data_IF_908153330113
#
_entry.id   IF_908153330113
#
_cell.length_a   1.000
_cell.length_b   1.000
_cell.length_c   1.000
_cell.angle_alpha   90.00
_cell.angle_beta   90.00
_cell.angle_gamma   90.00
#
_symmetry.space_group_name_H-M   'P 1'
#
loop_
_entity.id
_entity.type
_entity.pdbx_description
1 polymer ?
#
# COMPACT_ATOMS: atom_id res chain seq x y z
N UNK A 1 7.47 16.95 -11.21
CA UNK A 1 6.33 16.67 -10.10
C UNK A 1 7.28 15.54 -9.00
N UNK A 2 7.16 16.09 -7.67
CA UNK A 2 6.89 15.14 -6.60
C UNK A 2 5.87 14.78 -5.85
N UNK A 3 5.24 13.77 -5.33
CA UNK A 3 4.70 13.22 -4.38
C UNK A 3 4.87 13.19 -2.86
N UNK A 4 3.93 13.33 -2.02
CA UNK A 4 4.06 13.00 -0.38
C UNK A 4 2.77 12.46 -0.19
N UNK A 5 3.18 11.44 0.97
CA UNK A 5 2.14 10.86 1.59
C UNK A 5 1.29 11.71 2.33
N UNK A 6 0.12 11.86 2.77
CA UNK A 6 -0.83 12.64 3.20
C UNK A 6 -1.57 12.00 5.20
N UNK A 7 -1.60 10.49 4.51
CA UNK A 7 -2.11 9.99 5.39
C UNK A 7 -1.85 8.00 5.34
N UNK A 8 -1.70 7.42 6.13
CA UNK A 8 -1.78 6.11 6.35
C UNK A 8 -3.27 5.68 7.06
N UNK A 9 -3.77 4.94 6.46
CA UNK A 9 -5.23 4.01 7.25
C UNK A 9 -5.44 2.35 7.33
N UNK A 10 -5.35 1.77 7.92
CA UNK A 10 -5.44 0.22 8.10
C UNK A 10 -7.00 0.22 7.68
N UNK A 11 -7.67 -0.71 6.55
CA UNK A 11 -8.92 -1.27 6.22
C UNK A 11 -9.71 -1.35 7.38
N UNK A 12 -10.82 -1.15 8.04
CA UNK A 12 -11.45 -1.53 9.23
C UNK A 12 -10.89 -0.76 10.27
N UNK A 13 -9.45 0.08 10.28
CA UNK A 13 -9.23 0.79 11.59
C UNK A 13 -8.22 1.68 11.66
N UNK A 14 -6.97 1.54 12.49
CA UNK A 14 -6.01 2.52 12.47
C UNK A 14 -4.84 1.93 12.42
N UNK A 15 -3.77 2.06 12.13
CA UNK A 15 -2.56 1.37 12.39
C UNK A 15 -1.96 1.82 13.93
N UNK A 16 -2.25 2.77 14.41
CA UNK A 16 -1.68 3.06 15.85
C UNK A 16 -2.03 2.21 16.93
N UNK A 17 -2.99 1.44 16.55
CA UNK A 17 -4.32 0.81 17.37
C UNK A 17 -4.11 -0.93 17.00
N UNK A 18 -3.29 -1.19 16.02
CA UNK A 18 -3.15 -2.78 15.62
C UNK A 18 -2.10 -3.41 15.81
N UNK A 19 -2.17 -4.77 16.00
CA UNK A 19 -1.20 -5.40 16.58
C UNK A 19 -1.86 -6.75 16.04
N UNK A 20 -1.38 -8.04 15.24
CA UNK A 20 -1.57 -9.16 14.81
C UNK A 20 -1.43 -10.06 16.29
N UNK A 21 -2.80 -11.42 16.31
CA UNK A 21 -1.94 -11.93 17.31
C UNK A 21 -0.75 -13.21 17.31
N UNK A 22 -0.49 -13.03 15.83
CA UNK A 22 0.81 -13.76 15.37
C UNK A 22 1.53 -12.85 14.36
N UNK A 23 2.76 -11.70 14.71
CA UNK A 23 3.62 -10.94 14.16
C UNK A 23 4.03 -11.73 12.49
N UNK A 24 4.46 -12.67 12.39
CA UNK A 24 5.15 -13.88 11.66
C UNK A 24 3.54 -14.52 10.62
N UNK A 25 2.77 -14.30 11.46
CA UNK A 25 1.30 -15.50 10.47
C UNK A 25 0.25 -13.87 10.35
N UNK A 26 0.31 -13.52 9.47
CA UNK A 26 -0.91 -12.15 9.24
C UNK A 26 -1.13 -11.93 7.78
N UNK A 27 -2.46 -11.35 7.36
CA UNK A 27 -2.34 -10.30 6.12
C UNK A 27 -3.56 -9.42 6.77
N UNK A 28 -3.10 -7.81 6.33
CA UNK A 28 -4.24 -7.00 6.60
C UNK A 28 -4.58 -5.58 5.33
N UNK A 29 -5.20 -5.11 5.06
CA UNK A 29 -5.57 -4.36 4.24
C UNK A 29 -4.97 -2.88 4.49
N UNK A 30 -5.16 -2.55 4.02
CA UNK A 30 -4.08 -0.89 4.08
C UNK A 30 -4.32 0.15 3.13
N UNK A 31 -4.26 1.45 3.37
CA UNK A 31 -4.82 2.46 2.60
C UNK A 31 -3.77 3.73 2.42
N UNK A 32 -2.92 4.01 1.76
CA UNK A 32 -2.59 5.39 1.84
C UNK A 32 -3.11 6.16 1.21
N UNK A 33 -3.40 7.71 1.55
CA UNK A 33 -3.78 8.75 0.70
C UNK A 33 -2.36 9.53 0.24
N UNK A 34 -2.14 9.68 -1.14
CA UNK A 34 -1.13 10.25 -1.95
C UNK A 34 -1.37 11.61 -2.27
N UNK A 35 -0.65 12.82 -2.51
CA UNK A 35 -1.12 13.92 -3.46
C UNK A 35 0.68 14.47 -3.63
N UNK A 36 0.05 15.20 -4.68
CA UNK A 36 1.64 16.44 -4.87
C UNK A 36 1.98 16.84 -3.48
N UNK A 37 3.21 16.83 -4.00
CA UNK A 37 3.99 17.93 -2.64
C UNK A 37 3.81 19.43 -2.40
N UNK A 38 2.97 19.36 -1.00
CA UNK A 38 2.70 20.45 -0.56
C UNK A 38 1.46 21.45 -0.75
N UNK A 39 0.93 20.09 -1.39
CA UNK A 39 -0.85 20.53 -1.75
C UNK A 39 -1.75 19.53 -0.79
N UNK A 40 -2.57 20.43 -0.12
CA UNK A 40 -3.27 19.28 0.23
C UNK A 40 -4.23 18.52 -0.21
N UNK A 41 -4.42 17.40 0.39
CA UNK A 41 -5.22 15.78 -0.12
C UNK A 41 -4.51 15.18 -1.22
N UNK A 42 -5.30 14.24 -1.36
CA UNK A 42 -4.43 13.32 -2.42
C UNK A 42 -5.57 12.19 -2.68
N UNK A 43 -5.31 11.46 -3.64
CA UNK A 43 -6.12 9.89 -3.50
C UNK A 43 -5.75 8.99 -3.29
N UNK A 44 -6.54 7.79 -3.04
CA UNK A 44 -6.32 6.79 -2.17
C UNK A 44 -5.84 5.44 -2.72
N UNK A 45 -4.95 5.03 -2.38
CA UNK A 45 -3.25 3.68 -3.15
C UNK A 45 -4.05 2.89 -1.80
N UNK A 46 -5.02 1.98 -2.42
CA UNK A 46 -5.43 0.69 -1.76
C UNK A 46 -4.44 -0.60 -1.54
N UNK A 47 -3.60 -1.70 -0.64
CA UNK A 47 -2.98 -2.26 -0.91
C UNK A 47 -3.11 -3.67 0.52
N UNK A 48 -3.12 -4.93 0.23
CA UNK A 48 -2.77 -5.79 0.97
C UNK A 48 -0.87 -5.53 1.82
N UNK A 49 -0.87 -6.07 3.30
CA UNK A 49 0.16 -6.12 3.69
C UNK A 49 0.49 -7.81 4.69
N UNK A 50 1.00 -8.81 3.80
CA UNK A 50 1.06 -9.96 3.89
C UNK A 50 2.49 -11.20 4.36
N UNK A 51 2.34 -11.92 5.69
CA UNK A 51 3.40 -12.65 5.92
C UNK A 51 3.78 -13.48 4.73
N UNK A 52 5.16 -13.78 4.31
CA UNK A 52 5.45 -15.23 3.25
C UNK A 52 4.19 -16.87 4.00
N UNK A 53 4.39 -16.26 5.39
CA UNK A 53 3.55 -17.35 6.03
C UNK A 53 2.12 -17.77 5.54
N UNK A 54 1.41 -16.76 6.09
CA UNK A 54 0.09 -16.69 5.83
C UNK A 54 -0.05 -17.01 4.39
N UNK A 55 0.34 -16.55 3.66
CA UNK A 55 0.06 -16.50 2.02
C UNK A 55 0.61 -17.96 1.79
N UNK A 56 1.34 -18.79 2.00
CA UNK A 56 1.59 -20.28 2.26
C UNK A 56 0.43 -21.20 2.31
N UNK A 57 -0.12 -20.66 3.60
CA UNK A 57 -1.29 -21.87 4.10
C UNK A 57 -2.65 -21.26 2.99
N UNK A 58 -2.29 -19.72 2.94
CA UNK A 58 -4.04 -19.25 2.47
C UNK A 58 -4.10 -19.55 0.51
N UNK A 59 -2.94 -20.05 0.33
CA UNK A 59 -3.02 -20.17 -1.41
C UNK A 59 -3.52 -21.96 -1.51
N UNK A 60 -3.80 -22.61 -0.73
CA UNK A 60 -4.15 -23.80 -0.62
C UNK A 60 -3.31 -24.57 -1.97
N UNK A 61 -2.55 -24.12 -1.60
CA UNK A 61 -1.39 -24.94 -2.76
C UNK A 61 -1.36 -25.15 -4.05
N UNK A 62 -2.19 -24.11 -5.05
CA UNK A 62 -3.02 -23.50 -5.96
C UNK A 62 -1.81 -22.60 -6.09
N UNK A 63 -1.29 -22.01 -7.63
CA UNK A 63 -0.89 -20.84 -8.06
C UNK A 63 -2.48 -20.17 -8.11
N UNK A 64 -1.85 -18.58 -7.83
CA UNK A 64 -2.94 -17.30 -7.79
C UNK A 64 -1.64 -15.95 -7.73
N UNK A 65 -2.65 -15.12 -8.43
CA UNK A 65 -2.06 -14.13 -8.84
C UNK A 65 -1.89 -13.46 -7.39
N UNK A 66 -0.89 -12.30 -6.94
CA UNK A 66 -0.61 -11.20 -5.93
C UNK A 66 -0.27 -10.37 -6.70
N UNK A 67 -1.45 -9.47 -6.33
CA UNK A 67 -1.66 -7.77 -6.79
C UNK A 67 -1.71 -7.02 -6.14
N UNK A 68 -0.48 -5.74 -5.47
CA UNK A 68 -1.14 -4.71 -4.47
C UNK A 68 -0.62 -5.24 -3.09
N UNK A 69 0.22 -6.21 -3.40
CA UNK A 69 0.73 -7.05 -2.00
C UNK A 69 2.06 -6.72 -1.99
N UNK A 70 1.81 -6.25 -0.28
CA UNK A 70 3.64 -5.65 0.19
C UNK A 70 3.89 -6.99 0.56
N UNK A 71 4.93 -7.69 0.56
CA UNK A 71 5.69 -9.01 1.52
C UNK A 71 6.11 -8.43 2.74
N UNK A 72 6.02 -8.91 4.03
CA UNK A 72 7.11 -8.54 5.04
C UNK A 72 6.58 -9.72 6.28
N UNK A 73 8.49 -10.20 6.79
CA UNK A 73 8.15 -11.21 7.61
C UNK A 73 7.76 -11.50 9.12
N UNK A 74 7.75 -10.06 9.09
CA UNK A 74 7.11 -10.02 10.78
C UNK A 74 6.63 -8.19 10.88
N UNK A 75 5.32 -8.32 11.06
CA UNK A 75 4.75 -6.95 11.65
C UNK A 75 5.51 -5.89 11.61
N UNK A 76 6.15 -4.99 11.67
CA UNK A 76 6.35 -3.79 11.68
C UNK A 76 6.06 -2.51 11.03
N UNK A 77 5.77 -1.67 12.12
CA UNK A 77 4.52 -0.56 11.28
C UNK A 77 5.67 0.45 10.84
N UNK A 78 7.04 1.21 11.76
CA UNK A 78 7.79 1.80 10.82
C UNK A 78 8.27 1.25 9.59
N UNK A 79 8.77 -0.20 9.79
CA UNK A 79 9.94 -0.78 8.46
C UNK A 79 8.57 -0.16 7.46
N UNK A 80 7.16 -0.80 7.50
CA UNK A 80 5.93 -0.72 6.42
C UNK A 80 5.82 0.37 5.63
N UNK A 81 5.26 1.31 7.06
CA UNK A 81 5.38 2.73 6.68
C UNK A 81 6.32 3.69 5.91
N UNK A 82 7.72 3.88 6.65
CA UNK A 82 9.33 3.87 5.68
C UNK A 82 9.25 3.48 4.16
N UNK A 83 9.04 2.14 3.88
CA UNK A 83 8.66 1.40 2.59
C UNK A 83 7.89 2.47 1.41
N UNK A 84 6.27 2.48 2.16
CA UNK A 84 5.63 3.13 1.58
C UNK A 84 6.44 4.37 0.95
N UNK A 85 6.37 5.34 2.11
CA UNK A 85 7.07 6.46 1.76
C UNK A 85 8.09 6.56 0.87
N UNK A 86 9.36 5.92 0.89
CA UNK A 86 10.24 5.69 0.05
C UNK A 86 9.60 5.93 -1.25
N UNK A 87 8.54 4.63 -1.90
CA UNK A 87 7.95 4.66 -3.19
C UNK A 87 7.45 5.61 -3.35
N UNK A 88 6.72 6.55 -2.64
CA UNK A 88 6.39 7.73 -3.10
C UNK A 88 6.97 8.74 -3.00
N UNK A 89 8.19 9.02 -2.52
CA UNK A 89 8.97 9.81 -2.83
C UNK A 89 9.86 9.61 -3.86
N UNK A 90 10.29 9.15 -4.06
CA UNK A 90 11.26 8.27 -5.28
C UNK A 90 10.47 8.65 -6.57
N UNK A 91 8.69 8.30 -6.90
CA UNK A 91 7.74 8.49 -7.67
C UNK A 91 7.79 9.81 -8.03
N UNK A 92 8.59 10.55 -9.64
CA UNK A 92 8.42 11.75 -9.90
C UNK A 92 7.54 11.68 -11.08
N UNK A 93 6.85 12.28 -12.01
CA UNK A 93 6.32 12.75 -13.37
C UNK A 93 6.28 14.43 -13.58
N UNK A 94 5.95 14.25 -15.00
CA UNK A 94 5.25 15.55 -15.30
C UNK A 94 3.48 16.13 -14.74
N UNK A 95 2.81 15.28 -14.37
CA UNK A 95 1.39 15.49 -14.01
C UNK A 95 1.30 14.16 -12.90
N UNK A 96 0.45 14.70 -11.96
CA UNK A 96 0.19 13.88 -11.09
C UNK A 96 -0.89 12.51 -11.47
N UNK A 97 -1.37 12.33 -12.76
CA UNK A 97 -1.89 11.09 -13.40
C UNK A 97 -0.41 10.26 -13.88
N UNK A 98 0.38 10.83 -14.31
CA UNK A 98 1.88 9.74 -14.54
C UNK A 98 2.57 9.24 -12.93
N UNK A 99 2.19 9.90 -11.95
CA UNK A 99 2.85 9.75 -10.84
C UNK A 99 1.50 8.44 -10.64
N UNK A 100 0.20 8.69 -10.52
CA UNK A 100 -0.63 8.03 -9.86
C UNK A 100 -0.41 6.61 -10.62
N UNK A 101 -0.32 6.56 -11.88
CA UNK A 101 -0.28 5.23 -12.84
C UNK A 101 1.20 4.58 -12.97
N UNK A 102 2.11 5.53 -12.25
CA UNK A 102 3.08 4.36 -11.80
C UNK A 102 3.13 3.86 -10.21
N UNK A 103 2.65 4.67 -9.52
CA UNK A 103 2.34 3.95 -8.35
C UNK A 103 1.50 2.79 -8.29
N UNK A 104 0.34 2.89 -8.95
CA UNK A 104 -0.84 2.00 -9.30
C UNK A 104 -0.18 0.26 -10.07
N UNK A 105 1.10 0.46 -10.02
CA UNK A 105 1.89 -1.08 -10.86
C UNK A 105 1.81 -1.49 -9.26
N UNK A 106 2.40 -0.52 -8.03
CA UNK A 106 2.29 -1.32 -6.59
C UNK A 106 0.86 -1.50 -6.23
N UNK A 107 0.17 -0.69 -5.90
CA UNK A 107 -1.14 -0.41 -5.47
C UNK A 107 -2.32 -0.48 -6.12
N UNK A 108 -3.14 -0.55 -5.39
CA UNK A 108 -4.59 -0.26 -6.27
C UNK A 108 -5.28 1.21 -5.97
N UNK A 109 -4.89 1.92 -7.33
CA UNK A 109 -5.51 3.32 -7.09
C UNK A 109 -7.01 3.42 -7.55
N UNK A 110 -7.78 4.27 -6.44
CA UNK A 110 -8.81 4.54 -6.79
C UNK A 110 -9.70 4.58 -7.84
N UNK A 111 -9.34 5.70 -9.26
CA UNK A 111 -9.58 5.68 -10.20
C UNK A 111 -8.41 5.10 -10.91
N UNK A 112 -8.08 3.84 -10.93
CA UNK A 112 -7.53 2.86 -11.83
C UNK A 112 -8.64 2.35 -12.53
N UNK A 113 -8.19 2.76 -13.92
CA UNK A 113 -9.01 1.90 -15.43
C UNK A 113 -10.85 3.08 -15.25
N UNK A 114 -10.63 4.27 -14.40
CA UNK A 114 -11.66 4.99 -14.37
C UNK A 114 -12.16 5.50 -15.65
N UNK A 115 -13.37 5.46 -16.40
CA UNK A 115 -13.99 5.91 -17.80
C UNK A 115 -14.71 6.66 -17.05
N UNK A 116 -14.56 7.86 -17.75
CA UNK A 116 -15.69 8.80 -17.73
C UNK A 116 -17.03 9.25 -18.71
#
# INVERSE_FOLDING_TARGET
>A
MKAEVKQYSMVGGEFSSYWPDDVTDFCIGADVTVGPEGVPGGDIFSFQVCTPRWLAHSAGGKPYFIRHTILMDEYDEDVLKSTVRKLVENTTGNSWEEIAKKLARYMFWEFEDYQA
#
